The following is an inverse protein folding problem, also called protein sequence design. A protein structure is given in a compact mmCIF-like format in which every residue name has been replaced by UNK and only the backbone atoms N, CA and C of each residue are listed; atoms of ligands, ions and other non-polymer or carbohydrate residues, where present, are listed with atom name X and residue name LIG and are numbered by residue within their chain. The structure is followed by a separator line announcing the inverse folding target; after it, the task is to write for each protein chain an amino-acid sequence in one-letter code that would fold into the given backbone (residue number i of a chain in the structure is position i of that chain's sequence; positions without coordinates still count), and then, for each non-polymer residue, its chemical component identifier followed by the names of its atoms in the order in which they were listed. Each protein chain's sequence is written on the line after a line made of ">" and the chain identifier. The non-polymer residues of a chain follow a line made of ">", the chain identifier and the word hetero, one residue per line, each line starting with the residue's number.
data_IF_243210930280
#
_entry.id   IF_243210930280
#
_cell.length_a   1.000
_cell.length_b   1.000
_cell.length_c   1.000
_cell.angle_alpha   90.00
_cell.angle_beta   90.00
_cell.angle_gamma   90.00
#
_symmetry.space_group_name_H-M   'P 1'
#
loop_
_entity.id
_entity.type
_entity.pdbx_description
1 polymer ?
#
# COMPACT_ATOMS: atom_id res chain seq x y z
N UNK A 1 43.82 -31.14 18.42
CA UNK A 1 42.47 -31.05 17.34
C UNK A 1 41.68 -30.06 18.04
N UNK A 2 41.46 -29.40 17.23
CA UNK A 2 40.78 -27.66 17.69
C UNK A 2 39.30 -28.69 16.87
N UNK A 3 38.13 -28.75 17.92
CA UNK A 3 37.00 -29.10 17.90
C UNK A 3 36.95 -27.45 16.53
N UNK A 4 36.02 -27.96 15.22
CA UNK A 4 34.97 -27.22 14.59
C UNK A 4 33.78 -26.82 15.14
N UNK A 5 33.57 -25.23 16.22
CA UNK A 5 32.20 -25.00 15.93
C UNK A 5 31.12 -24.72 14.92
N UNK A 6 30.48 -25.57 14.31
CA UNK A 6 29.37 -25.42 13.65
C UNK A 6 28.34 -24.15 13.98
N UNK A 7 28.81 -23.36 13.24
CA UNK A 7 27.71 -22.14 13.33
C UNK A 7 26.48 -23.05 12.62
N UNK A 8 25.57 -23.07 13.58
CA UNK A 8 23.92 -23.43 13.48
C UNK A 8 23.64 -22.17 12.88
N UNK A 9 23.70 -21.53 11.64
CA UNK A 9 22.54 -20.76 11.10
C UNK A 9 21.09 -21.00 11.15
N UNK A 10 20.64 -20.29 12.45
CA UNK A 10 19.50 -20.26 12.24
C UNK A 10 18.61 -19.96 10.99
N UNK A 11 18.06 -20.76 10.05
CA UNK A 11 17.43 -20.52 8.83
C UNK A 11 16.11 -20.26 9.58
N UNK A 12 15.79 -18.58 9.44
CA UNK A 12 14.76 -17.91 9.69
C UNK A 12 13.49 -18.22 8.50
N UNK A 13 12.85 -19.29 9.34
CA UNK A 13 11.65 -19.80 8.32
C UNK A 13 10.96 -18.41 7.87
N UNK A 14 10.60 -18.58 6.55
CA UNK A 14 9.91 -16.78 5.88
C UNK A 14 8.47 -17.30 6.06
N UNK A 15 7.89 -16.30 6.22
CA UNK A 15 6.35 -15.89 6.44
C UNK A 15 5.69 -16.75 4.91
N UNK A 16 4.73 -17.37 5.51
CA UNK A 16 3.39 -18.08 4.29
C UNK A 16 2.99 -16.81 4.30
N UNK A 17 2.23 -16.77 3.02
CA UNK A 17 1.34 -16.23 2.88
C UNK A 17 -0.36 -15.96 3.73
N UNK A 18 -0.43 -17.41 4.10
CA UNK A 18 -1.12 -16.94 5.07
C UNK A 18 -1.30 -16.48 6.49
N UNK A 19 0.19 -16.79 6.99
CA UNK A 19 0.24 -16.14 7.96
C UNK A 19 0.48 -14.41 8.31
N UNK A 20 0.87 -14.16 6.61
CA UNK A 20 0.35 -12.79 6.54
C UNK A 20 -0.56 -12.25 6.64
N UNK A 21 -1.47 -13.05 5.84
CA UNK A 21 -2.78 -12.56 6.23
C UNK A 21 -3.55 -12.61 7.38
N UNK A 22 -3.27 -13.23 8.15
CA UNK A 22 -3.65 -13.47 9.78
C UNK A 22 -3.30 -11.97 10.56
N UNK A 23 -2.01 -11.79 10.28
CA UNK A 23 -1.17 -10.58 10.51
C UNK A 23 -2.41 -9.44 10.58
N UNK A 24 -2.57 -9.38 9.02
CA UNK A 24 -3.28 -7.99 8.70
C UNK A 24 -4.42 -8.09 8.90
N UNK A 25 -5.40 -9.60 8.59
CA UNK A 25 -6.38 -9.30 9.46
C UNK A 25 -6.37 -9.09 10.93
N UNK A 26 -6.20 -9.39 11.67
CA UNK A 26 -5.96 -9.05 13.16
C UNK A 26 -5.52 -7.42 13.18
N UNK A 27 -5.01 -6.52 12.40
CA UNK A 27 -4.69 -5.49 12.26
C UNK A 27 -5.75 -4.37 12.04
N UNK A 28 -7.02 -5.16 11.25
CA UNK A 28 -7.79 -4.61 10.81
C UNK A 28 -8.85 -4.22 12.30
N UNK A 29 -8.77 -4.58 13.65
CA UNK A 29 -9.48 -4.64 14.65
C UNK A 29 -9.22 -3.37 15.14
N UNK A 30 -8.26 -2.31 15.08
CA UNK A 30 -7.51 -1.32 15.14
C UNK A 30 -8.40 0.43 15.01
N UNK A 31 -9.52 -0.54 13.64
CA UNK A 31 -10.04 0.94 13.14
C UNK A 31 -9.61 1.81 12.28
N UNK A 32 -10.21 2.95 11.80
CA UNK A 32 -9.50 3.90 10.88
C UNK A 32 -9.06 4.95 11.37
N UNK A 33 -7.61 5.57 11.46
CA UNK A 33 -7.63 6.92 12.00
C UNK A 33 -6.98 7.74 10.58
N UNK A 34 -7.92 9.12 10.56
CA UNK A 34 -7.77 10.05 9.75
C UNK A 34 -6.97 10.88 9.81
N UNK A 35 -5.94 11.13 8.73
CA UNK A 35 -4.66 11.76 8.86
C UNK A 35 -3.57 11.01 8.49
N UNK A 36 -2.44 11.99 7.71
CA UNK A 36 -1.04 11.21 7.60
C UNK A 36 -0.04 11.14 8.32
N UNK A 37 -0.07 10.90 9.59
CA UNK A 37 0.87 11.07 10.36
C UNK A 37 1.69 9.64 10.92
N UNK A 38 0.28 8.40 10.94
CA UNK A 38 0.85 7.25 11.06
C UNK A 38 1.66 6.64 9.72
N UNK A 39 1.07 6.83 9.15
CA UNK A 39 1.58 6.28 8.01
C UNK A 39 2.63 7.44 7.03
N UNK A 40 2.99 8.27 7.50
CA UNK A 40 4.14 9.00 7.56
C UNK A 40 5.65 8.07 7.91
N UNK A 41 4.87 7.79 9.65
CA UNK A 41 5.38 7.20 10.85
C UNK A 41 6.31 6.34 10.00
N UNK A 42 5.75 5.26 9.57
CA UNK A 42 5.38 3.92 8.73
C UNK A 42 6.77 3.91 7.53
N UNK A 43 6.19 4.78 7.29
CA UNK A 43 7.00 4.62 5.86
C UNK A 43 8.61 5.16 5.72
N UNK A 44 8.78 5.75 6.91
CA UNK A 44 9.98 6.50 7.31
C UNK A 44 10.94 5.46 8.02
N UNK A 45 10.12 4.61 8.57
CA UNK A 45 10.89 3.06 9.16
C UNK A 45 11.14 2.36 7.56
N UNK A 46 10.65 2.08 6.82
CA UNK A 46 10.50 1.91 5.30
C UNK A 46 11.44 2.68 4.32
N UNK A 47 12.25 3.55 5.06
CA UNK A 47 13.07 4.20 3.57
C UNK A 47 12.34 4.87 3.13
N UNK A 48 11.20 5.10 3.36
CA UNK A 48 10.62 6.29 2.33
C UNK A 48 10.39 5.74 1.00
N UNK A 49 9.92 4.53 0.58
CA UNK A 49 9.71 4.31 -0.63
C UNK A 49 8.89 4.92 -1.70
N UNK A 50 7.85 5.76 -1.36
CA UNK A 50 6.97 6.50 -2.12
C UNK A 50 7.74 7.39 -2.78
N UNK A 51 8.88 7.84 -2.35
CA UNK A 51 9.83 9.42 -2.82
C UNK A 51 10.33 8.54 -4.01
N UNK A 52 10.50 7.36 -4.33
CA UNK A 52 11.25 6.81 -5.33
C UNK A 52 10.14 6.76 -6.82
N UNK A 53 8.55 6.60 -6.51
CA UNK A 53 7.83 6.65 -7.44
C UNK A 53 7.23 7.81 -8.41
N UNK A 54 6.74 7.59 -8.77
CA UNK A 54 5.60 8.80 -10.06
C UNK A 54 4.70 8.55 -10.25
N UNK A 55 3.39 9.16 -9.22
CA UNK A 55 1.99 8.98 -9.49
C UNK A 55 1.07 9.24 -9.79
N UNK A 56 0.03 8.63 -10.69
CA UNK A 56 -1.08 9.37 -11.37
C UNK A 56 -2.32 9.17 -9.77
N UNK A 57 -3.14 9.97 -9.46
CA UNK A 57 -4.00 9.58 -8.47
C UNK A 57 -5.35 9.95 -8.49
N UNK A 58 -6.09 8.88 -8.25
CA UNK A 58 -7.36 9.03 -8.65
C UNK A 58 -8.53 8.92 -7.56
N UNK A 59 -9.15 10.30 -7.52
CA UNK A 59 -10.09 10.63 -6.04
C UNK A 59 -11.97 10.41 -7.18
N UNK A 60 -12.61 10.37 -6.01
CA UNK A 60 -13.94 10.27 -6.16
C UNK A 60 -14.89 9.15 -5.77
N UNK A 61 -16.34 9.16 -5.43
CA UNK A 61 -17.11 8.11 -5.32
C UNK A 61 -17.18 7.26 -6.71
N UNK A 62 -17.65 7.51 -7.58
CA UNK A 62 -17.55 6.23 -8.32
C UNK A 62 -16.91 6.51 -9.41
N UNK A 63 -16.41 5.13 -10.31
CA UNK A 63 -15.95 5.12 -11.11
C UNK A 63 -14.51 5.53 -10.95
N UNK A 64 -13.67 5.47 -10.03
CA UNK A 64 -12.55 5.24 -9.78
C UNK A 64 -11.43 4.23 -10.30
N UNK A 65 -12.31 2.92 -9.98
CA UNK A 65 -11.64 2.02 -10.54
C UNK A 65 -11.71 1.55 -12.24
N UNK A 66 -12.68 2.44 -12.47
CA UNK A 66 -12.46 1.76 -14.06
C UNK A 66 -11.61 3.02 -14.65
N UNK A 67 -11.39 4.35 -14.38
CA UNK A 67 -10.34 5.40 -14.67
C UNK A 67 -9.05 4.94 -14.30
N UNK A 68 -8.95 3.75 -12.96
CA UNK A 68 -7.65 3.47 -12.97
C UNK A 68 -7.47 2.28 -14.01
N UNK A 69 -7.92 1.66 -14.06
CA UNK A 69 -7.72 0.19 -15.22
C UNK A 69 -7.52 0.59 -16.58
N UNK A 70 -7.91 1.83 -17.58
CA UNK A 70 -7.83 2.40 -18.34
C UNK A 70 -6.67 2.80 -18.29
N UNK A 71 -6.45 3.83 -17.36
CA UNK A 71 -5.08 4.60 -17.18
C UNK A 71 -3.82 3.67 -17.03
N UNK A 72 -4.11 2.39 -16.19
CA UNK A 72 -2.95 1.62 -16.27
C UNK A 72 -2.76 0.91 -16.83
N UNK A 73 -3.90 0.56 -17.94
CA UNK A 73 -3.90 -0.37 -19.00
C UNK A 73 -2.97 0.48 -20.42
N UNK A 74 -3.38 1.56 -20.98
CA UNK A 74 -2.56 2.90 -21.44
C UNK A 74 -1.37 2.78 -21.17
N UNK A 75 -0.93 2.67 -19.97
CA UNK A 75 0.82 2.89 -19.33
C UNK A 75 1.39 1.92 -19.48
N UNK A 76 1.09 0.77 -19.22
CA UNK A 76 1.72 -0.45 -19.81
C UNK A 76 1.67 -0.91 -21.51
N UNK A 77 0.33 -0.51 -22.28
CA UNK A 77 0.94 -0.94 -23.47
C UNK A 77 1.63 0.54 -24.55
N UNK A 78 1.40 1.63 -23.87
CA UNK A 78 2.57 2.75 -24.07
C UNK A 78 4.02 2.23 -23.70
N UNK A 79 4.50 1.43 -22.92
CA UNK A 79 5.66 0.51 -22.19
C UNK A 79 6.20 0.85 -20.76
N UNK A 80 5.20 1.50 -20.42
CA UNK A 80 5.88 1.90 -18.84
C UNK A 80 5.66 0.73 -17.84
N UNK A 81 6.64 0.52 -17.02
CA UNK A 81 6.27 -0.51 -16.22
C UNK A 81 5.49 0.56 -14.90
N UNK A 82 3.66 -0.51 -14.95
CA UNK A 82 3.31 0.48 -14.21
C UNK A 82 2.76 0.03 -13.61
N UNK A 83 2.90 0.19 -11.91
CA UNK A 83 2.16 -0.13 -10.97
C UNK A 83 0.49 0.44 -10.67
N UNK A 84 -0.27 -0.67 -10.16
CA UNK A 84 -1.83 -0.57 -9.71
C UNK A 84 -2.12 -0.71 -8.08
N UNK A 85 -2.95 -0.01 -7.37
CA UNK A 85 -2.92 0.34 -6.04
C UNK A 85 -4.93 -0.14 -6.60
N UNK A 86 -5.57 -0.52 -5.80
CA UNK A 86 -6.98 -0.57 -5.97
C UNK A 86 -7.61 -1.08 -4.41
N UNK A 87 -8.73 -0.26 -4.36
CA UNK A 87 -9.66 -1.03 -2.99
C UNK A 87 -10.91 -0.86 -3.65
N UNK A 88 -12.04 -1.22 -3.04
CA UNK A 88 -11.98 -2.55 -2.61
C UNK A 88 -11.42 -3.71 -3.61
N UNK A 89 -11.02 -4.90 -3.14
CA UNK A 89 -10.43 -6.10 -4.10
C UNK A 89 -12.10 -6.69 -4.38
N UNK A 90 -12.68 -7.36 -5.37
CA UNK A 90 -13.58 -8.50 -5.83
C UNK A 90 -13.23 -9.74 -5.79
N UNK A 91 -12.18 -10.52 -6.17
CA UNK A 91 -11.50 -11.42 -6.61
C UNK A 91 -10.98 -12.24 -5.61
N UNK A 92 -9.71 -11.57 -5.27
CA UNK A 92 -8.66 -11.89 -4.76
C UNK A 92 -8.11 -10.62 -3.87
N UNK A 93 -7.42 -10.61 -2.51
CA UNK A 93 -6.96 -9.86 -1.93
C UNK A 93 -5.27 -9.21 -2.61
N UNK A 94 -4.84 -10.30 -3.07
CA UNK A 94 -3.51 -10.09 -4.00
C UNK A 94 -4.08 -9.42 -5.05
N UNK A 95 -5.38 -9.32 -5.85
CA UNK A 95 -5.23 -8.15 -6.74
C UNK A 95 -5.07 -6.35 -6.52
N UNK A 96 -4.97 -6.05 -4.89
CA UNK A 96 -5.17 -4.60 -4.70
C UNK A 96 -3.38 -4.17 -5.10
N UNK A 97 -2.62 -4.66 -5.48
CA UNK A 97 -1.43 -4.50 -5.96
C UNK A 97 -1.27 -5.22 -7.24
N UNK A 98 -0.94 -4.83 -7.97
CA UNK A 98 -0.70 -5.24 -9.42
C UNK A 98 0.85 -4.53 -10.19
N UNK A 99 1.36 -5.36 -11.20
CA UNK A 99 2.43 -4.42 -11.91
C UNK A 99 2.27 -5.11 -13.20
N UNK A 100 1.72 -4.40 -14.41
CA UNK A 100 1.79 -4.79 -15.87
C UNK A 100 0.65 -5.39 -15.74
N UNK A 101 -0.35 -5.57 -14.90
CA UNK A 101 -1.81 -6.14 -14.93
C UNK A 101 -1.86 -7.39 -14.21
N UNK A 102 -0.12 -8.09 -14.00
CA UNK A 102 0.11 -8.95 -12.96
C UNK A 102 -0.14 -9.01 -11.64
N UNK A 103 -0.90 -9.28 -10.85
CA UNK A 103 -0.49 -9.47 -8.84
C UNK A 103 0.23 -9.82 -8.59
N UNK A 104 0.32 -9.04 -6.96
CA UNK A 104 1.43 -9.54 -6.18
C UNK A 104 1.61 -11.16 -6.16
N UNK A 105 2.92 -11.70 -6.38
CA UNK A 105 2.66 -12.73 -6.03
C UNK A 105 2.32 -13.35 -4.15
N UNK A 106 2.14 -14.42 -3.57
CA UNK A 106 1.69 -14.80 -2.43
C UNK A 106 3.27 -14.41 -1.47
N UNK A 107 4.83 -14.86 -2.27
CA UNK A 107 5.60 -14.44 -1.90
C UNK A 107 6.17 -13.28 -1.65
N UNK A 108 6.30 -12.01 -2.62
CA UNK A 108 6.33 -11.12 -2.19
C UNK A 108 5.32 -10.01 -1.78
N UNK A 109 4.32 -10.74 -1.63
CA UNK A 109 3.09 -10.36 -0.34
C UNK A 109 3.65 -10.77 0.79
N UNK A 110 4.10 -11.88 1.33
CA UNK A 110 4.46 -12.10 2.69
C UNK A 110 5.79 -11.41 3.13
N UNK A 111 6.77 -11.72 2.03
CA UNK A 111 7.91 -10.64 2.30
C UNK A 111 7.51 -8.86 2.98
N UNK A 112 6.68 -8.58 2.11
CA UNK A 112 6.28 -7.33 2.57
C UNK A 112 5.75 -7.08 3.82
N UNK A 113 5.11 -8.04 3.79
CA UNK A 113 4.00 -8.19 5.05
C UNK A 113 5.44 -8.34 6.47
N UNK A 114 6.42 -8.70 6.05
CA UNK A 114 7.46 -9.44 6.90
C UNK A 114 8.66 -7.44 7.56
N UNK A 115 8.33 -7.12 6.49
CA UNK A 115 8.54 -5.83 6.51
C UNK A 115 8.43 -4.58 7.39
N UNK A 116 6.77 -4.79 7.06
CA UNK A 116 5.64 -3.88 7.93
C UNK A 116 5.61 -4.57 9.11
N UNK A 117 5.87 -5.59 9.87
CA UNK A 117 5.98 -6.18 10.65
C UNK A 117 7.06 -5.35 11.46
N UNK A 118 8.02 -5.47 11.25
CA UNK A 118 9.27 -5.24 11.45
C UNK A 118 9.00 -3.75 11.65
N UNK A 119 8.72 -2.75 10.94
CA UNK A 119 8.64 -1.53 11.03
C UNK A 119 7.83 -1.15 11.93
N UNK A 120 6.36 -1.53 12.19
CA UNK A 120 5.18 -1.62 13.29
C UNK A 120 5.95 -2.01 14.69
N UNK A 121 6.83 -3.32 14.78
CA UNK A 121 7.60 -3.39 15.94
C UNK A 121 8.44 -1.79 16.13
N UNK A 122 9.14 -1.18 15.49
CA UNK A 122 10.27 -0.32 15.55
C UNK A 122 9.51 0.82 16.29
N UNK A 123 8.10 1.26 15.19
CA UNK A 123 7.53 2.23 16.09
C UNK A 123 7.10 2.23 17.00
N UNK A 124 6.74 1.20 18.04
CA UNK A 124 5.99 0.78 18.82
C UNK A 124 6.91 0.36 19.97
N UNK A 125 8.44 -0.03 19.98
CA UNK A 125 9.47 0.43 20.76
C UNK A 125 9.80 1.89 20.74
N UNK A 126 9.47 2.61 20.31
CA UNK A 126 9.34 4.14 20.20
C UNK A 126 9.05 4.51 21.18
N UNK A 127 7.43 4.22 21.25
CA UNK A 127 6.46 4.68 21.86
C UNK A 127 5.61 5.18 20.72
N UNK A 128 5.63 5.32 19.22
CA UNK A 128 4.71 5.95 18.26
C UNK A 128 3.57 5.24 17.97
N UNK A 129 2.64 6.37 17.11
CA UNK A 129 1.09 5.61 16.28
C UNK A 129 1.48 4.55 16.16
N UNK A 130 0.58 3.52 16.19
CA UNK A 130 0.86 2.95 15.38
C UNK A 130 -0.51 2.61 13.96
N UNK A 131 0.13 2.10 12.34
CA UNK A 131 -0.42 2.46 11.52
C UNK A 131 -2.23 1.60 11.03
N UNK A 132 -2.89 2.06 10.50
CA UNK A 132 -3.99 1.00 10.37
C UNK A 132 -3.99 -0.08 9.40
N UNK A 133 -5.07 -0.54 9.29
CA UNK A 133 -4.86 -1.86 8.34
C UNK A 133 -4.53 -1.07 6.42
N UNK A 134 -5.60 -0.36 6.08
CA UNK A 134 -5.36 0.52 4.96
C UNK A 134 -3.86 1.27 4.63
N UNK A 135 -3.27 1.94 5.85
CA UNK A 135 -2.06 2.71 5.91
C UNK A 135 -0.69 1.55 5.83
N UNK A 136 -0.62 0.07 6.46
CA UNK A 136 0.09 -0.55 6.38
C UNK A 136 -0.36 -1.14 4.46
N UNK A 137 -1.31 -1.51 4.44
CA UNK A 137 -1.59 -1.94 2.63
C UNK A 137 -1.04 -1.09 1.70
N UNK A 138 -1.03 0.21 2.02
CA UNK A 138 -0.47 1.30 1.06
C UNK A 138 0.81 1.18 1.55
N UNK A 139 1.11 1.28 2.24
CA UNK A 139 2.87 0.81 2.60
C UNK A 139 3.57 -0.02 2.15
N UNK A 140 2.60 -1.48 1.78
CA UNK A 140 3.15 -2.48 1.44
C UNK A 140 3.15 -2.15 -0.24
N UNK A 141 2.32 -1.24 -0.61
CA UNK A 141 2.63 -1.63 -2.17
C UNK A 141 3.58 -0.58 -2.49
N UNK A 142 3.92 0.38 -1.86
CA UNK A 142 4.83 1.31 -1.93
C UNK A 142 6.06 0.37 -2.20
N UNK A 143 6.20 -0.42 -1.21
CA UNK A 143 7.48 -1.60 -0.88
C UNK A 143 7.49 -2.22 -2.39
N UNK A 144 6.48 -2.83 -2.80
CA UNK A 144 6.52 -3.74 -4.18
C UNK A 144 6.74 -2.65 -5.12
N UNK A 145 6.37 -1.62 -5.71
CA UNK A 145 6.51 -1.04 -6.43
C UNK A 145 7.73 -0.58 -6.73
N UNK A 146 8.13 -0.26 -5.92
CA UNK A 146 10.04 0.26 -5.94
C UNK A 146 10.62 -0.99 -6.18
N UNK A 147 10.33 -2.09 -5.53
CA UNK A 147 11.03 -3.29 -5.75
C UNK A 147 11.12 -3.71 -6.94
N UNK A 148 9.87 -3.36 -8.01
CA UNK A 148 9.52 -3.83 -9.34
C UNK A 148 9.97 -2.55 -10.34
N UNK A 149 10.50 -1.93 -9.62
CA UNK A 149 11.01 -0.62 -10.32
C UNK A 149 10.20 -0.06 -11.09
N UNK A 150 8.50 0.14 -11.39
CA UNK A 150 7.71 0.42 -11.62
C UNK A 150 7.77 2.73 -11.88
N UNK A 151 7.78 2.27 -13.54
CA UNK A 151 7.68 4.17 -14.16
C UNK A 151 7.00 5.17 -13.46
N UNK A 152 5.01 4.44 -13.06
CA UNK A 152 4.19 5.06 -13.30
C UNK A 152 3.76 4.17 -12.24
N UNK A 153 3.15 4.99 -11.06
CA UNK A 153 1.74 4.42 -10.21
C UNK A 153 0.76 4.75 -10.34
N UNK A 154 -0.28 4.00 -10.30
CA UNK A 154 -1.74 4.18 -11.06
C UNK A 154 -2.30 4.12 -9.36
N UNK A 155 -2.42 4.83 -8.66
CA UNK A 155 -3.27 5.07 -6.70
C UNK A 155 -4.66 5.30 -6.83
N UNK A 156 -5.48 4.21 -6.81
CA UNK A 156 -6.65 4.49 -6.25
C UNK A 156 -6.82 5.37 -4.67
N UNK A 157 -7.65 6.42 -4.60
CA UNK A 157 -8.43 6.99 -3.02
C UNK A 157 -8.70 5.82 -2.13
N UNK A 158 -8.88 5.45 -1.19
CA UNK A 158 -9.57 4.93 -0.65
C UNK A 158 -10.70 5.30 0.36
N UNK A 159 -10.72 6.26 0.75
CA UNK A 159 -11.95 7.17 1.41
C UNK A 159 -11.48 8.47 1.57
N UNK A 160 -12.37 9.33 0.21
CA UNK A 160 -12.15 10.99 0.62
C UNK A 160 -10.60 11.26 -0.10
N UNK A 161 -10.42 11.96 -0.07
CA UNK A 161 -8.94 12.70 -0.53
C UNK A 161 -7.28 13.44 0.32
N UNK A 162 -7.89 14.01 0.78
CA UNK A 162 -7.14 14.94 2.00
C UNK A 162 -6.47 14.29 3.15
N UNK A 163 -6.89 13.67 4.03
CA UNK A 163 -6.84 12.94 4.65
C UNK A 163 -6.78 11.28 4.59
N UNK A 164 -6.58 11.21 3.30
CA UNK A 164 -6.88 9.24 2.83
C UNK A 164 -4.94 8.83 2.73
N UNK A 165 -4.51 7.98 3.69
CA UNK A 165 -3.49 7.11 3.23
C UNK A 165 -2.66 7.67 2.24
N UNK A 166 -3.41 7.07 1.30
CA UNK A 166 -2.60 7.53 -0.30
C UNK A 166 -2.14 8.89 -0.63
N UNK A 167 -2.61 9.73 -0.10
CA UNK A 167 -2.68 11.16 -0.59
C UNK A 167 -0.87 11.78 0.23
N UNK A 168 -0.35 10.75 0.81
CA UNK A 168 1.06 11.02 1.47
C UNK A 168 2.08 11.23 0.66
N UNK A 169 1.73 10.95 -0.73
CA UNK A 169 2.61 11.04 -2.06
C UNK A 169 2.85 12.21 -2.30
N UNK A 170 4.34 12.58 -3.08
CA UNK A 170 4.72 13.85 -3.57
C UNK A 170 5.30 14.41 -4.30
N UNK A 171 4.99 13.08 -5.45
CA UNK A 171 5.25 13.06 -6.49
C UNK A 171 4.28 12.89 -7.95
N UNK A 172 3.31 13.11 -7.12
CA UNK A 172 1.86 13.40 -8.51
C UNK A 172 2.11 13.83 -9.18
N UNK A 173 1.99 12.92 -10.69
CA UNK A 173 2.16 13.64 -11.79
C UNK A 173 0.80 14.61 -12.53
N UNK A 174 -0.23 13.83 -12.40
CA UNK A 174 -1.92 13.82 -12.45
C UNK A 174 -2.25 13.72 -10.82
N UNK A 175 -3.33 14.27 -10.78
CA UNK A 175 -4.13 14.03 -9.96
C UNK A 175 -5.80 14.23 -10.95
N UNK A 176 -6.70 12.98 -11.02
CA UNK A 176 -7.66 12.77 -11.83
C UNK A 176 -9.06 12.72 -10.73
N UNK A 177 -10.26 13.91 -10.79
CA UNK A 177 -11.33 13.23 -10.24
C UNK A 177 -12.70 12.89 -10.73
N UNK A 178 -12.93 11.19 -10.76
CA UNK A 178 -13.74 10.37 -11.20
C UNK A 178 -15.06 11.26 -10.48
N UNK A 179 -16.08 10.86 -10.76
CA UNK A 179 -17.53 11.31 -10.32
C UNK A 179 -17.81 11.31 -8.64
N UNK A 180 -17.97 12.72 -8.30
CA UNK A 180 -18.22 12.99 -7.01
C UNK A 180 -19.75 13.20 -6.53
N UNK A 181 -20.23 12.52 -5.32
CA UNK A 181 -21.54 12.33 -4.74
C UNK A 181 -21.73 12.43 -3.39
N UNK A 182 -22.63 12.63 -2.92
CA UNK A 182 -22.56 12.86 -1.29
C UNK A 182 -22.26 11.19 -1.22
N UNK A 183 -21.19 10.61 -0.61
CA UNK A 183 -20.75 9.98 0.14
C UNK A 183 -20.20 9.57 1.54
N UNK A 184 -20.03 8.83 2.18
CA UNK A 184 -19.81 8.31 3.58
C UNK A 184 -19.99 9.79 4.53
N UNK A 185 -21.15 10.24 4.74
CA UNK A 185 -22.04 11.28 5.48
C UNK A 185 -21.33 11.35 6.95
N UNK A 186 -20.88 12.63 7.94
CA UNK A 186 -20.19 12.40 8.84
C UNK A 186 -18.68 12.13 8.70
N UNK A 187 -18.20 11.57 7.84
CA UNK A 187 -17.05 11.23 8.06
C UNK A 187 -16.13 12.37 6.58
N UNK A 188 -16.49 12.63 4.97
CA UNK A 188 -15.77 13.47 4.84
C UNK A 188 -16.33 14.81 4.79
N UNK A 189 -17.80 14.75 4.81
CA UNK A 189 -18.58 16.02 4.49
C UNK A 189 -20.03 15.97 4.32
N UNK A 190 -20.51 16.67 4.45
CA UNK A 190 -22.34 16.13 4.46
C UNK A 190 -22.72 17.42 3.27
N UNK A 191 -21.98 18.01 2.51
CA UNK A 191 -22.24 18.48 1.19
C UNK A 191 -21.39 18.53 0.35
N UNK A 192 -21.53 18.69 -0.83
CA UNK A 192 -21.16 18.77 -2.10
C UNK A 192 -19.71 19.99 -2.15
N UNK A 193 -19.84 21.09 -1.21
CA UNK A 193 -18.65 21.94 -1.23
C UNK A 193 -17.88 21.88 -0.34
#
# INVERSE_FOLDING_TARGET
>A
MPGEIRSIRKETRSVTYKEARVYLDEMSKYGSVLGLDTIRGLLHELGDPQDDLKFIHIAGTNGKGSVLAYTSTILSEAGYRTGRYVSPTVMSYLEKIQVDGTWISELDFAQSVEKIKEAIASLKAKGEPLPTLFEAETAMAFLYFRKMHCDMVVLETGLGGETDATNIVKNTICAAFATISVDHLGVIGDTLE
#
